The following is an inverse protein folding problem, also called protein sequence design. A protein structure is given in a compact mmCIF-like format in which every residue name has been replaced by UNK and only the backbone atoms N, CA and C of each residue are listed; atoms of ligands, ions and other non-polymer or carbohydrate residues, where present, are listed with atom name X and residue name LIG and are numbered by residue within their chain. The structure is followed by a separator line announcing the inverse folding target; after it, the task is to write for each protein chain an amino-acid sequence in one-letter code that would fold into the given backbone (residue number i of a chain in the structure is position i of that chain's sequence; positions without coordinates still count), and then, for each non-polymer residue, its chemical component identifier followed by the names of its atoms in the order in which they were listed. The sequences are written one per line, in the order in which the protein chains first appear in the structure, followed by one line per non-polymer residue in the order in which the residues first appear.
data_IF_430829390368
#
_entry.id   IF_430829390368
#
_cell.length_a   1.000
_cell.length_b   1.000
_cell.length_c   1.000
_cell.angle_alpha   90.00
_cell.angle_beta   90.00
_cell.angle_gamma   90.00
#
_symmetry.space_group_name_H-M   'P 1'
#
loop_
_entity.id
_entity.type
_entity.pdbx_description
1 polymer ?
#
# COMPACT_ATOMS: atom_id res chain seq x y z
N UNK A 1 -8.12 45.14 -4.76
CA UNK A 1 -8.44 44.12 -3.86
C UNK A 1 -8.95 44.80 -2.53
N UNK A 2 -9.96 44.18 -1.82
CA UNK A 2 -10.58 44.55 -0.77
C UNK A 2 -10.71 43.39 0.47
N UNK A 3 -10.56 43.83 1.38
CA UNK A 3 -10.92 42.45 2.49
C UNK A 3 -12.20 42.80 3.20
N UNK A 4 -13.01 41.96 3.42
CA UNK A 4 -14.53 41.99 3.71
C UNK A 4 -14.90 41.02 4.32
N UNK A 5 -15.22 41.76 5.88
CA UNK A 5 -15.91 40.82 7.05
C UNK A 5 -17.24 39.72 6.57
N UNK A 6 -17.53 38.79 6.89
CA UNK A 6 -18.20 37.92 6.79
C UNK A 6 -19.14 37.59 7.79
N UNK A 7 -20.30 37.15 7.61
CA UNK A 7 -21.44 36.82 9.12
C UNK A 7 -21.77 35.91 8.67
N UNK A 8 -22.00 34.33 9.06
CA UNK A 8 -22.29 33.23 9.03
C UNK A 8 -23.49 33.07 9.78
N UNK A 9 -24.95 33.01 9.47
CA UNK A 9 -26.24 32.63 10.45
C UNK A 9 -26.05 33.79 11.71
N UNK A 10 -25.48 34.57 11.39
CA UNK A 10 -25.05 36.01 12.73
C UNK A 10 -23.93 35.55 13.05
N UNK A 11 -23.51 34.93 13.70
CA UNK A 11 -21.98 34.85 13.70
C UNK A 11 -20.67 35.05 13.25
N UNK A 12 -19.28 35.25 13.69
CA UNK A 12 -18.40 35.84 12.58
C UNK A 12 -18.00 35.18 12.23
N UNK A 13 -17.76 34.75 10.54
CA UNK A 13 -17.20 33.67 9.46
C UNK A 13 -16.52 34.18 8.68
N UNK A 14 -15.64 35.29 9.32
CA UNK A 14 -14.28 35.26 8.69
C UNK A 14 -14.36 36.53 7.27
N UNK A 15 -13.01 36.76 6.52
CA UNK A 15 -13.55 37.36 5.47
C UNK A 15 -13.01 36.66 4.16
N UNK A 16 -13.35 37.53 3.57
CA UNK A 16 -13.14 37.40 1.98
C UNK A 16 -12.68 38.34 1.21
N UNK A 17 -11.79 38.09 -0.07
CA UNK A 17 -11.16 39.31 -0.58
C UNK A 17 -11.86 39.26 -1.52
N UNK A 18 -12.10 40.67 -2.56
CA UNK A 18 -12.94 41.01 -3.56
C UNK A 18 -12.76 42.37 -3.83
N UNK A 19 -12.84 42.91 -5.74
CA UNK A 19 -12.79 43.81 -5.57
C UNK A 19 -13.42 44.65 -5.49
N UNK A 20 -14.99 44.67 -5.03
CA UNK A 20 -16.77 44.55 -4.51
C UNK A 20 -17.17 43.79 -3.58
N UNK A 21 -18.33 44.84 -3.16
CA UNK A 21 -18.98 43.96 -2.11
C UNK A 21 -19.81 43.05 -2.67
N UNK A 22 -20.67 42.95 -4.36
CA UNK A 22 -21.01 42.38 -4.68
C UNK A 22 -20.72 40.95 -4.83
N UNK A 23 -18.77 40.99 -5.71
CA UNK A 23 -18.20 39.19 -5.36
C UNK A 23 -17.81 38.95 -3.92
N UNK A 24 -17.40 40.01 -2.91
CA UNK A 24 -17.50 39.54 -1.94
C UNK A 24 -18.86 38.74 -1.59
N UNK A 25 -19.71 39.04 -1.60
CA UNK A 25 -20.82 38.37 -1.07
C UNK A 25 -21.20 37.07 -2.42
N UNK A 26 -21.04 37.01 -3.45
CA UNK A 26 -21.06 35.73 -3.97
C UNK A 26 -20.20 34.54 -3.40
N UNK A 27 -18.75 34.94 -3.79
CA UNK A 27 -18.22 34.50 -3.24
C UNK A 27 -18.25 33.68 -1.77
N UNK A 28 -18.81 34.83 -0.59
CA UNK A 28 -19.18 33.95 0.68
C UNK A 28 -19.78 32.89 0.54
N UNK A 29 -21.32 33.41 -0.09
CA UNK A 29 -22.38 32.43 0.02
C UNK A 29 -21.96 31.23 -1.34
N UNK A 30 -21.03 31.38 -1.96
CA UNK A 30 -20.36 29.77 -2.39
C UNK A 30 -19.87 29.27 -1.61
N UNK A 31 -18.89 29.71 -0.56
CA UNK A 31 -17.82 29.10 0.23
C UNK A 31 -19.31 28.28 1.24
N UNK A 32 -19.93 29.07 1.61
CA UNK A 32 -21.41 28.67 2.80
C UNK A 32 -21.91 27.17 2.58
N UNK A 33 -22.42 27.53 0.77
CA UNK A 33 -22.96 26.56 -0.25
C UNK A 33 -21.91 24.65 -0.14
N UNK A 34 -20.68 25.28 -0.04
CA UNK A 34 -19.75 24.30 -0.14
C UNK A 34 -19.82 23.20 1.55
N UNK A 35 -19.99 24.46 2.20
CA UNK A 35 -20.16 23.57 3.47
C UNK A 35 -21.37 22.82 3.98
N UNK A 36 -22.19 23.77 3.33
CA UNK A 36 -23.92 23.26 4.13
C UNK A 36 -24.78 23.05 2.68
N UNK A 37 -24.45 22.26 1.88
CA UNK A 37 -25.59 21.82 0.58
C UNK A 37 -26.61 21.52 1.10
N UNK A 38 -26.92 21.38 2.01
CA UNK A 38 -28.52 21.75 2.03
C UNK A 38 -28.98 22.76 2.73
N UNK A 39 -28.57 23.79 2.71
CA UNK A 39 -29.01 25.30 2.90
C UNK A 39 -28.64 26.49 1.89
N UNK A 40 -30.24 27.23 2.19
CA UNK A 40 -30.13 28.18 1.11
C UNK A 40 -28.84 29.80 1.71
N UNK A 41 -28.02 29.63 1.09
CA UNK A 41 -27.15 30.97 1.81
C UNK A 41 -27.52 32.04 1.76
N UNK A 42 -28.79 32.38 0.76
CA UNK A 42 -29.75 33.53 1.18
C UNK A 42 -29.91 34.14 2.53
N UNK A 43 -30.02 35.29 2.58
CA UNK A 43 -30.29 35.78 3.86
C UNK A 43 -29.63 35.59 5.25
N UNK A 44 -28.82 34.46 5.62
CA UNK A 44 -27.55 33.80 6.27
C UNK A 44 -26.35 34.00 5.75
N UNK A 45 -25.76 34.26 5.02
CA UNK A 45 -24.79 35.11 4.41
C UNK A 45 -24.63 36.55 4.49
N UNK A 46 -24.48 37.33 5.64
CA UNK A 46 -23.87 38.75 4.99
C UNK A 46 -22.39 39.38 4.83
N UNK A 47 -22.23 40.06 4.40
CA UNK A 47 -20.88 40.81 3.92
C UNK A 47 -20.72 42.31 4.93
N UNK A 48 -20.01 42.70 5.71
CA UNK A 48 -19.81 43.59 6.68
C UNK A 48 -18.81 44.70 6.11
N UNK A 49 -19.04 45.84 6.10
CA UNK A 49 -18.35 46.93 6.16
C UNK A 49 -18.00 47.74 4.90
N UNK A 50 -16.91 48.41 4.79
CA UNK A 50 -16.57 49.09 3.29
C UNK A 50 -15.68 48.37 2.64
N UNK A 51 -15.23 47.36 3.20
CA UNK A 51 -14.27 46.81 2.78
C UNK A 51 -12.85 47.29 3.14
N UNK A 52 -11.73 46.76 3.65
CA UNK A 52 -10.64 46.98 4.06
C UNK A 52 -9.07 46.93 2.89
N UNK A 53 -8.68 47.83 2.13
CA UNK A 53 -7.74 47.91 1.21
C UNK A 53 -6.68 47.36 1.35
N UNK A 54 -5.82 46.16 0.88
CA UNK A 54 -5.28 45.29 0.96
C UNK A 54 -4.30 45.19 -0.34
N UNK A 55 -2.76 45.69 0.57
CA UNK A 55 -1.55 45.57 -0.76
C UNK A 55 -1.24 44.14 -1.70
N UNK A 56 -1.63 43.54 -1.34
CA UNK A 56 -1.64 41.92 -1.96
C UNK A 56 -1.98 40.69 -1.09
N UNK A 57 -2.47 39.90 -1.97
CA UNK A 57 -2.67 38.41 -1.29
C UNK A 57 -2.33 37.67 -0.82
N UNK A 58 -0.62 38.46 -1.36
CA UNK A 58 0.60 37.38 -0.55
C UNK A 58 0.19 37.89 0.68
N UNK A 59 0.96 39.41 1.12
CA UNK A 59 1.07 39.94 2.45
C UNK A 59 0.15 39.50 3.32
N UNK A 60 -1.39 39.69 2.98
CA UNK A 60 -2.28 39.40 3.75
C UNK A 60 -2.28 37.94 4.49
N UNK A 61 -2.04 36.65 3.58
CA UNK A 61 -2.17 35.61 3.75
C UNK A 61 -0.54 35.05 4.55
N UNK A 62 0.28 36.08 4.35
CA UNK A 62 1.64 36.06 5.47
C UNK A 62 1.64 36.52 6.79
N UNK A 63 0.47 37.27 6.64
CA UNK A 63 0.07 38.35 8.38
C UNK A 63 -0.51 37.29 9.10
N UNK A 64 -1.85 36.58 8.03
CA UNK A 64 -2.70 35.69 8.66
C UNK A 64 -1.66 34.77 9.24
N UNK A 65 -0.59 33.76 8.57
CA UNK A 65 0.42 33.21 8.68
C UNK A 65 0.76 33.47 10.38
N UNK A 66 1.29 34.64 10.44
CA UNK A 66 1.85 34.98 11.33
C UNK A 66 0.72 35.23 12.90
N UNK A 67 -0.31 35.26 12.83
CA UNK A 67 -1.28 35.61 13.43
C UNK A 67 -1.62 34.29 14.36
N UNK A 68 -1.72 33.54 13.45
CA UNK A 68 -2.24 32.00 13.48
C UNK A 68 -0.86 31.41 14.27
N UNK A 69 0.20 31.67 13.88
CA UNK A 69 1.63 30.99 15.18
C UNK A 69 1.84 31.39 15.72
N UNK A 70 1.71 32.70 15.99
CA UNK A 70 1.22 33.40 17.54
C UNK A 70 0.43 32.96 18.20
N UNK A 71 -0.36 32.95 18.24
CA UNK A 71 -1.94 32.21 18.84
C UNK A 71 -1.61 31.05 19.13
N UNK A 72 -1.23 30.11 18.65
CA UNK A 72 -0.50 29.30 18.57
C UNK A 72 0.54 28.87 19.58
N UNK A 73 1.36 29.57 19.17
CA UNK A 73 2.40 29.54 20.61
C UNK A 73 2.32 29.73 21.87
N UNK A 74 1.17 30.56 21.86
CA UNK A 74 0.65 30.83 23.36
C UNK A 74 -0.42 30.01 24.00
N UNK A 75 -0.29 28.64 23.11
CA UNK A 75 -1.10 27.65 24.03
C UNK A 75 -0.62 26.40 24.68
N UNK A 76 -0.40 25.72 26.43
CA UNK A 76 0.70 25.31 26.49
C UNK A 76 0.23 23.84 26.13
N UNK A 77 0.73 22.81 26.08
CA UNK A 77 1.04 21.52 25.98
C UNK A 77 0.47 21.36 24.42
N UNK A 78 1.01 21.77 23.00
CA UNK A 78 0.64 21.25 22.40
C UNK A 78 2.43 21.02 21.43
N UNK A 79 2.93 19.68 21.26
CA UNK A 79 3.69 19.41 20.19
C UNK A 79 3.66 18.76 19.27
N UNK A 80 2.83 19.74 17.95
CA UNK A 80 2.70 19.97 17.20
C UNK A 80 1.86 20.99 16.34
N UNK A 81 2.27 21.89 15.84
CA UNK A 81 1.56 23.21 15.31
C UNK A 81 1.61 22.88 13.31
N UNK A 82 2.39 21.85 12.68
CA UNK A 82 2.68 21.74 11.56
C UNK A 82 2.18 21.32 10.58
N UNK A 83 0.87 20.73 11.19
CA UNK A 83 -0.05 20.14 10.31
C UNK A 83 -0.99 21.22 9.20
N UNK A 84 -1.58 22.00 10.22
CA UNK A 84 -2.62 22.88 10.16
C UNK A 84 -1.85 24.34 9.69
N UNK A 85 -0.74 24.77 9.92
CA UNK A 85 0.47 25.64 9.23
C UNK A 85 0.48 24.91 7.67
N UNK A 86 0.83 23.77 7.52
CA UNK A 86 0.81 23.25 6.05
C UNK A 86 -0.18 23.20 5.43
N UNK A 87 -1.29 23.12 5.74
CA UNK A 87 -2.68 23.59 5.21
C UNK A 87 -3.11 25.20 4.80
N UNK A 88 -2.39 26.33 5.34
CA UNK A 88 -2.27 27.35 5.25
C UNK A 88 -1.17 27.63 4.05
N UNK A 89 -0.23 26.80 4.40
CA UNK A 89 0.73 27.21 3.26
C UNK A 89 0.46 26.89 1.88
N UNK A 90 -0.16 25.56 1.51
CA UNK A 90 -1.10 25.13 0.44
C UNK A 90 -1.58 25.73 -0.59
N UNK A 91 -2.40 26.63 0.16
CA UNK A 91 -3.45 27.08 0.07
C UNK A 91 -3.08 28.78 -0.32
N UNK A 92 -1.51 29.15 -0.19
CA UNK A 92 -0.97 30.38 0.07
C UNK A 92 0.10 30.31 -1.57
N UNK A 93 0.48 29.32 -1.51
CA UNK A 93 1.50 28.43 -2.79
C UNK A 93 0.53 28.90 -3.91
N UNK A 94 -0.87 27.72 -3.89
CA UNK A 94 -1.99 28.16 -4.71
C UNK A 94 -2.83 29.70 -5.48
N UNK A 95 -2.63 30.62 -4.67
CA UNK A 95 -3.05 31.79 -4.58
C UNK A 95 -1.84 32.48 -5.63
N UNK A 96 -0.60 32.05 -4.72
CA UNK A 96 0.50 32.98 -5.76
C UNK A 96 0.73 32.18 -7.00
N UNK A 97 0.53 31.18 -7.25
CA UNK A 97 0.25 30.55 -8.86
C UNK A 97 -1.14 30.99 -9.71
N UNK A 98 -2.01 31.77 -8.67
CA UNK A 98 -3.13 32.06 -9.91
C UNK A 98 -2.41 33.43 -9.91
N UNK A 99 -2.30 34.58 -9.49
CA UNK A 99 -1.51 35.74 -9.64
C UNK A 99 -0.51 35.81 -10.69
N UNK A 100 0.27 34.70 -10.16
CA UNK A 100 1.51 34.69 -12.30
C UNK A 100 0.51 34.42 -13.48
N UNK A 101 -0.97 33.59 -13.56
CA UNK A 101 -1.45 33.58 -14.42
C UNK A 101 -2.74 35.08 -15.00
N UNK A 102 -1.90 36.03 -14.23
CA UNK A 102 -3.09 37.48 -14.37
C UNK A 102 -2.39 38.12 -15.36
N UNK A 103 -1.60 38.09 -16.04
CA UNK A 103 -1.01 38.79 -17.04
C UNK A 103 -1.97 38.13 -18.53
N UNK A 104 -3.16 39.17 -19.42
CA UNK A 104 -3.47 39.80 -20.40
C UNK A 104 -3.20 38.46 -21.17
N UNK A 105 -3.49 36.91 -21.76
CA UNK A 105 -3.11 36.38 -22.80
C UNK A 105 -3.88 36.28 -23.47
N UNK A 106 -3.53 37.27 -24.97
CA UNK A 106 -4.86 37.02 -26.14
C UNK A 106 -4.72 36.00 -26.98
N UNK A 107 -4.71 35.27 -28.19
CA UNK A 107 -5.07 33.63 -28.49
C UNK A 107 -3.88 33.37 -29.14
N UNK A 108 -2.55 33.29 -28.07
CA UNK A 108 -0.84 33.09 -28.99
C UNK A 108 -0.88 31.34 -28.59
N UNK A 109 -1.42 30.47 -29.26
CA UNK A 109 -1.19 29.30 -29.12
C UNK A 109 -0.39 28.64 -27.59
N UNK A 110 -1.35 27.85 -27.07
CA UNK A 110 -0.53 26.42 -25.89
C UNK A 110 0.12 25.75 -26.90
N UNK A 111 1.54 26.34 -26.72
CA UNK A 111 2.41 25.62 -26.75
C UNK A 111 2.94 24.59 -25.25
N UNK A 112 2.15 23.46 -25.34
CA UNK A 112 2.24 22.52 -24.05
C UNK A 112 4.02 22.85 -23.33
N UNK A 113 4.24 23.10 -22.45
CA UNK A 113 5.41 23.02 -22.13
C UNK A 113 5.51 21.66 -21.43
N UNK A 114 7.08 20.99 -21.52
CA UNK A 114 6.91 19.66 -21.37
C UNK A 114 7.00 18.80 -19.84
N UNK A 115 6.09 18.36 -19.74
CA UNK A 115 5.72 17.09 -18.46
C UNK A 115 6.54 16.50 -18.42
N UNK A 116 6.76 15.94 -17.44
CA UNK A 116 7.71 14.74 -17.41
C UNK A 116 6.35 13.40 -18.22
N UNK A 117 6.08 13.34 -19.41
CA UNK A 117 4.95 12.83 -19.54
C UNK A 117 5.01 11.14 -19.59
N UNK A 118 6.39 10.77 -18.94
CA UNK A 118 6.96 9.75 -18.68
C UNK A 118 6.47 9.09 -17.15
N UNK A 119 7.11 10.19 -16.40
CA UNK A 119 6.55 9.98 -15.08
C UNK A 119 5.05 10.07 -15.00
N UNK A 120 4.34 10.73 -15.61
CA UNK A 120 3.35 10.90 -15.05
C UNK A 120 2.24 10.05 -15.63
N UNK A 121 2.86 9.25 -17.05
CA UNK A 121 2.39 7.84 -17.25
C UNK A 121 2.38 6.58 -15.69
N UNK A 122 3.55 6.87 -16.01
CA UNK A 122 3.92 5.82 -15.02
C UNK A 122 3.33 5.87 -13.28
N UNK A 123 2.74 6.75 -12.84
CA UNK A 123 1.93 7.34 -11.67
C UNK A 123 0.52 7.20 -11.82
N UNK A 124 -0.05 6.99 -13.10
CA UNK A 124 -1.11 6.71 -13.39
C UNK A 124 -2.05 5.43 -12.54
N UNK A 125 -1.09 4.43 -12.07
CA UNK A 125 -2.04 3.30 -11.54
C UNK A 125 -2.29 3.95 -10.03
N UNK A 126 -1.64 4.84 -9.45
CA UNK A 126 -0.98 5.06 -8.27
C UNK A 126 -2.91 6.24 -8.21
N UNK A 127 -2.79 6.97 -9.20
CA UNK A 127 -3.74 8.26 -9.16
C UNK A 127 -5.27 7.57 -9.62
N UNK A 128 -5.24 6.15 -10.01
CA UNK A 128 -6.54 5.62 -10.35
C UNK A 128 -6.76 4.88 -9.57
N UNK A 129 -6.14 4.70 -8.38
CA UNK A 129 -6.89 3.62 -7.17
C UNK A 129 -7.36 4.32 -6.26
N UNK A 130 -8.49 4.09 -6.00
CA UNK A 130 -9.45 4.57 -4.46
C UNK A 130 -8.83 4.23 -3.82
N UNK A 131 -7.92 3.46 -3.12
CA UNK A 131 -7.10 2.75 -1.88
C UNK A 131 -6.36 3.53 -1.80
N UNK A 132 -5.34 4.53 -2.71
CA UNK A 132 -4.26 5.57 -2.21
C UNK A 132 -5.10 6.13 -1.99
N UNK A 133 -4.46 6.64 -0.49
CA UNK A 133 -4.70 8.13 -0.04
C UNK A 133 -5.00 9.13 -0.34
N UNK A 134 -5.73 9.97 -0.70
CA UNK A 134 -5.66 11.59 -1.16
C UNK A 134 -4.66 12.46 -0.93
N UNK A 135 -4.02 12.58 0.32
CA UNK A 135 -2.89 13.22 0.33
C UNK A 135 -1.58 12.52 -0.33
N UNK A 136 -1.46 11.02 -0.49
CA UNK A 136 -0.66 11.00 -1.11
C UNK A 136 -0.77 11.03 -2.67
N UNK A 137 -1.81 11.13 -3.43
CA UNK A 137 -2.26 11.44 -4.10
C UNK A 137 -1.72 12.69 -4.97
N UNK A 138 -2.00 13.84 -4.00
CA UNK A 138 -1.84 15.54 -4.00
C UNK A 138 -0.20 15.64 -3.95
N UNK A 139 0.21 15.07 -2.75
CA UNK A 139 1.72 14.64 -3.13
C UNK A 139 2.65 14.75 -4.00
N UNK A 140 2.57 13.95 -4.38
CA UNK A 140 2.69 13.17 -5.78
C UNK A 140 2.16 13.69 -7.33
N UNK A 141 1.22 14.62 -7.15
CA UNK A 141 0.30 15.59 -8.54
C UNK A 141 1.30 17.17 -8.10
N UNK A 142 1.54 17.54 -7.28
CA UNK A 142 2.16 18.45 -6.68
C UNK A 142 3.48 18.52 -7.27
N UNK A 143 4.16 17.38 -7.19
CA UNK A 143 5.53 17.15 -7.76
C UNK A 143 5.68 17.30 -8.65
N UNK A 144 4.79 16.58 -9.72
CA UNK A 144 4.60 16.38 -11.02
C UNK A 144 4.52 18.38 -11.83
N UNK A 145 3.60 18.82 -10.99
CA UNK A 145 3.26 19.94 -11.54
C UNK A 145 4.49 21.12 -11.70
N UNK A 146 5.50 20.80 -11.01
CA UNK A 146 7.33 21.26 -10.54
C UNK A 146 8.03 20.26 -11.94
N UNK A 147 8.26 19.27 -12.25
CA UNK A 147 8.73 19.23 -13.69
C UNK A 147 7.95 19.90 -14.55
N UNK A 148 7.10 20.19 -14.66
CA UNK A 148 6.41 20.71 -16.11
C UNK A 148 7.25 22.16 -16.55
N UNK A 149 8.37 22.62 -15.22
CA UNK A 149 8.63 23.75 -15.09
C UNK A 149 9.88 24.00 -15.34
N UNK A 150 10.16 23.16 -16.55
CA UNK A 150 11.95 22.90 -17.09
C UNK A 150 12.88 22.37 -15.99
N UNK A 151 12.44 21.48 -14.87
CA UNK A 151 13.44 20.99 -14.43
C UNK A 151 14.59 20.12 -15.26
N UNK A 152 15.56 20.51 -14.88
CA UNK A 152 16.61 19.57 -15.32
C UNK A 152 17.56 19.33 -14.17
N UNK A 153 18.39 18.49 -14.89
CA UNK A 153 19.74 17.55 -14.06
C UNK A 153 19.40 17.28 -12.71
N UNK A 154 20.10 18.30 -11.86
CA UNK A 154 20.06 17.85 -10.19
C UNK A 154 18.34 18.04 -9.65
N UNK A 155 17.97 19.14 -9.85
CA UNK A 155 16.27 19.35 -9.33
C UNK A 155 15.46 18.26 -10.01
N UNK A 156 15.40 18.12 -11.33
CA UNK A 156 14.35 16.48 -11.67
C UNK A 156 14.80 15.34 -10.60
N UNK A 157 16.17 14.96 -10.51
CA UNK A 157 16.12 13.91 -9.59
C UNK A 157 15.99 14.45 -8.27
N UNK A 158 15.83 15.37 -7.42
CA UNK A 158 15.39 15.70 -5.79
C UNK A 158 14.04 15.37 -6.46
N UNK A 159 13.09 15.81 -7.14
CA UNK A 159 11.84 15.81 -7.32
C UNK A 159 11.57 13.97 -7.46
N UNK A 160 12.16 13.26 -8.46
CA UNK A 160 12.02 11.90 -8.35
C UNK A 160 12.45 11.14 -7.17
N UNK A 161 13.38 11.53 -6.40
CA UNK A 161 13.59 11.11 -5.19
C UNK A 161 12.25 11.00 -4.21
N UNK A 162 11.88 12.66 -4.29
CA UNK A 162 11.07 12.71 -3.21
C UNK A 162 9.37 12.18 -3.69
N UNK A 163 9.48 11.50 -4.90
CA UNK A 163 8.58 10.65 -5.23
C UNK A 163 8.50 9.17 -5.06
N UNK A 164 9.44 8.74 -4.88
CA UNK A 164 9.92 7.58 -4.57
C UNK A 164 9.62 7.39 -3.02
N UNK A 165 10.55 8.35 -2.50
CA UNK A 165 10.01 8.62 -0.91
C UNK A 165 8.60 8.40 -0.52
N UNK A 166 7.42 9.26 -1.14
CA UNK A 166 6.67 8.79 -0.82
C UNK A 166 5.55 7.82 -1.63
N UNK A 167 5.93 7.22 -2.02
CA UNK A 167 5.98 5.95 -2.88
C UNK A 167 6.17 4.69 -1.65
N UNK A 168 7.53 4.72 -1.10
CA UNK A 168 7.85 3.98 -0.02
C UNK A 168 7.36 4.21 1.27
N UNK A 169 6.95 5.31 2.04
CA UNK A 169 6.43 6.07 3.02
C UNK A 169 4.87 5.58 2.83
N UNK A 170 4.30 5.20 1.87
CA UNK A 170 2.84 4.69 1.47
C UNK A 170 3.07 3.48 1.28
N UNK A 171 4.16 2.33 0.89
CA UNK A 171 3.99 1.10 1.26
C UNK A 171 3.46 0.34 -0.24
N UNK A 172 4.06 1.26 -1.51
CA UNK A 172 4.05 1.64 -2.95
C UNK A 172 4.69 0.76 -3.91
N UNK A 173 5.82 0.25 -2.73
CA UNK A 173 7.20 -0.18 -2.94
C UNK A 173 7.22 -1.84 -3.34
N UNK A 174 7.62 -2.51 -4.17
CA UNK A 174 8.03 -3.84 -4.22
C UNK A 174 9.13 -4.15 -3.65
N UNK A 175 9.26 -4.64 -2.46
CA UNK A 175 10.54 -5.05 -0.95
C UNK A 175 11.75 -5.61 -2.15
N UNK A 176 11.62 -6.49 -3.10
CA UNK A 176 12.31 -7.11 -3.70
C UNK A 176 13.17 -6.41 -5.33
N UNK A 177 12.54 -5.40 -5.29
CA UNK A 177 12.86 -4.04 -6.11
C UNK A 177 12.95 -4.84 -7.55
N UNK A 178 11.95 -5.66 -8.22
CA UNK A 178 12.37 -5.73 -9.17
C UNK A 178 11.62 -4.97 -10.04
N UNK A 179 13.15 -5.12 -11.71
CA UNK A 179 12.66 -3.63 -12.37
C UNK A 179 11.14 -4.01 -13.24
N UNK A 180 10.18 -4.99 -13.33
CA UNK A 180 9.05 -5.50 -14.12
C UNK A 180 8.18 -5.89 -12.81
N UNK A 181 7.81 -5.45 -11.83
CA UNK A 181 6.72 -6.19 -10.88
C UNK A 181 5.33 -6.35 -11.11
N UNK A 182 4.76 -7.48 -11.07
CA UNK A 182 3.53 -8.60 -11.22
C UNK A 182 2.60 -7.54 -10.73
N UNK A 183 2.51 -7.14 -9.57
CA UNK A 183 1.43 -5.61 -9.69
C UNK A 183 1.75 -4.86 -10.45
N UNK A 184 0.51 -3.81 -10.70
CA UNK A 184 0.44 -2.38 -11.48
C UNK A 184 1.24 -1.41 -10.06
N UNK A 185 0.53 -1.51 -8.99
CA UNK A 185 0.46 -0.50 -8.06
C UNK A 185 2.14 -0.35 -7.64
N UNK A 186 2.78 -1.38 -7.96
CA UNK A 186 4.27 -1.13 -8.02
C UNK A 186 4.92 -0.62 -8.89
N UNK A 187 4.35 -0.66 -10.62
CA UNK A 187 5.21 -0.23 -11.51
C UNK A 187 5.85 1.00 -11.13
N UNK A 188 4.60 1.96 -10.67
CA UNK A 188 5.28 3.95 -10.90
C UNK A 188 7.02 3.66 -9.61
N UNK A 189 6.86 2.75 -8.82
CA UNK A 189 7.95 2.58 -8.06
C UNK A 189 9.18 1.93 -8.22
N UNK A 190 9.12 1.25 -9.57
CA UNK A 190 10.17 0.47 -10.17
C UNK A 190 10.62 1.44 -11.56
N UNK A 191 9.63 2.21 -12.03
CA UNK A 191 10.40 3.19 -12.91
C UNK A 191 11.24 4.05 -12.20
N UNK A 192 10.92 4.48 -10.88
CA UNK A 192 11.44 5.49 -10.32
C UNK A 192 12.86 5.27 -9.85
N UNK A 193 12.66 4.00 -9.40
CA UNK A 193 14.22 2.51 -8.62
C UNK A 193 15.15 2.85 -10.27
N UNK A 194 14.45 2.62 -11.77
CA UNK A 194 15.42 2.54 -12.48
C UNK A 194 16.47 4.03 -12.82
N UNK A 195 15.51 5.20 -12.74
CA UNK A 195 15.97 6.12 -13.09
C UNK A 195 16.82 6.62 -12.23
N UNK A 196 16.65 6.10 -10.77
CA UNK A 196 17.44 6.73 -9.21
C UNK A 196 18.65 5.84 -9.18
N UNK A 197 18.64 4.40 -10.14
CA UNK A 197 20.13 3.47 -9.61
C UNK A 197 20.60 4.31 -11.09
N UNK A 198 20.43 4.05 -11.99
CA UNK A 198 21.18 4.96 -13.27
C UNK A 198 21.79 6.31 -12.93
N UNK A 199 21.25 6.52 -12.30
CA UNK A 199 21.92 8.17 -11.85
C UNK A 199 22.62 8.18 -10.58
N UNK A 200 22.72 6.93 -10.07
CA UNK A 200 23.69 6.47 -9.01
C UNK A 200 23.30 6.93 -7.82
N UNK A 201 21.70 7.26 -7.77
CA UNK A 201 21.45 8.22 -6.18
C UNK A 201 20.61 7.04 -5.49
N UNK A 202 20.28 5.57 -6.29
CA UNK A 202 20.04 4.53 -5.28
C UNK A 202 21.08 3.20 -5.50
N UNK A 203 21.18 2.33 -4.65
CA UNK A 203 21.84 1.31 -5.27
C UNK A 203 20.90 0.40 -4.57
N UNK A 204 20.68 -0.77 -5.61
CA UNK A 204 20.02 -2.12 -5.03
C UNK A 204 20.81 -2.95 -5.07
N UNK A 205 21.68 -3.90 -4.00
CA UNK A 205 22.25 -5.42 -4.19
C UNK A 205 21.59 -6.17 -4.20
N UNK A 206 21.77 -6.73 -4.90
CA UNK A 206 21.07 -8.51 -5.37
C UNK A 206 22.19 -9.46 -4.89
N UNK A 207 23.30 -8.93 -4.98
CA UNK A 207 24.14 -10.62 -4.42
C UNK A 207 24.25 -11.52 -5.26
N UNK A 208 24.42 -10.99 -6.43
CA UNK A 208 24.10 -11.71 -7.33
C UNK A 208 25.53 -12.91 -8.00
N UNK A 209 25.63 -14.74 -7.60
CA UNK A 209 26.63 -15.47 -7.47
C UNK A 209 27.06 -15.60 -6.05
N UNK A 210 26.34 -15.09 -4.86
CA UNK A 210 26.67 -15.47 -3.90
C UNK A 210 26.13 -16.67 -3.37
N UNK A 211 26.63 -17.82 -2.91
CA UNK A 211 25.84 -19.05 -2.88
C UNK A 211 25.97 -20.01 -1.15
N UNK A 212 26.74 -19.20 -0.53
CA UNK A 212 27.08 -19.81 0.77
C UNK A 212 27.44 -18.44 1.68
N UNK A 213 26.84 -18.80 3.09
CA UNK A 213 26.59 -17.49 3.96
C UNK A 213 27.90 -16.68 4.41
N UNK A 214 28.92 -17.47 3.98
CA UNK A 214 30.18 -16.82 4.04
C UNK A 214 30.47 -15.45 2.89
N UNK A 215 30.20 -16.03 1.38
CA UNK A 215 29.73 -15.18 0.26
C UNK A 215 29.06 -13.92 0.99
N UNK A 216 28.26 -14.46 1.09
CA UNK A 216 27.00 -13.36 1.59
C UNK A 216 27.68 -12.31 2.90
N UNK A 217 28.63 -13.00 4.16
CA UNK A 217 29.23 -12.16 4.85
C UNK A 217 30.31 -10.87 3.95
N UNK A 218 31.32 -11.72 3.21
CA UNK A 218 31.96 -11.24 2.90
C UNK A 218 31.90 -9.96 1.86
N UNK A 219 30.65 -10.28 1.04
CA UNK A 219 30.16 -9.51 0.61
C UNK A 219 28.94 -7.67 0.86
N UNK A 220 28.85 -8.23 2.38
CA UNK A 220 27.88 -7.48 3.22
C UNK A 220 28.94 -6.61 3.90
N UNK A 221 29.94 -7.37 4.22
CA UNK A 221 31.43 -6.27 5.19
C UNK A 221 31.66 -4.99 4.85
N UNK A 222 31.70 -4.50 3.34
CA UNK A 222 31.33 -3.02 3.67
C UNK A 222 30.18 -2.09 3.87
N UNK A 223 29.26 -2.99 4.29
CA UNK A 223 27.79 -2.07 4.42
C UNK A 223 27.59 -1.90 6.25
N UNK A 224 28.84 -2.99 6.87
CA UNK A 224 28.69 -3.11 8.49
C UNK A 224 27.18 -4.06 8.49
N UNK A 225 27.76 -4.73 9.89
CA UNK A 225 26.44 -5.95 10.42
C UNK A 225 25.02 -5.39 9.91
N UNK A 226 24.83 -4.05 10.38
CA UNK A 226 23.04 -3.48 10.38
C UNK A 226 22.38 -3.36 9.05
N UNK A 227 23.44 -3.69 7.87
CA UNK A 227 23.00 -3.52 6.41
C UNK A 227 22.32 -4.68 6.81
N UNK A 228 22.21 -6.43 6.83
CA UNK A 228 21.63 -7.26 6.84
C UNK A 228 20.79 -7.88 8.30
N UNK A 229 19.86 -8.75 7.88
CA UNK A 229 18.79 -9.46 8.83
C UNK A 229 18.93 -11.13 8.33
N UNK A 230 18.96 -11.97 9.08
CA UNK A 230 19.19 -13.32 9.02
C UNK A 230 17.85 -14.07 9.46
N UNK A 231 17.11 -14.73 8.30
CA UNK A 231 16.05 -15.88 8.74
C UNK A 231 17.05 -17.18 9.03
N UNK A 232 15.88 -18.30 9.05
CA UNK A 232 16.86 -19.38 8.71
C UNK A 232 15.36 -20.73 8.18
N UNK A 233 16.07 -21.43 7.58
CA UNK A 233 14.81 -22.52 6.28
C UNK A 233 15.57 -24.15 6.65
N UNK A 234 15.00 -25.01 6.22
CA UNK A 234 15.43 -26.19 6.54
C UNK A 234 15.94 -26.56 5.16
N UNK A 235 17.31 -27.07 4.94
CA UNK A 235 17.74 -27.82 3.69
C UNK A 235 18.19 -29.05 3.43
N UNK A 236 18.17 -29.50 2.10
CA UNK A 236 18.58 -31.03 2.04
C UNK A 236 19.98 -31.40 2.64
N UNK A 237 20.69 -32.07 3.25
CA UNK A 237 21.92 -32.87 3.64
C UNK A 237 22.65 -33.32 2.67
N UNK A 238 23.05 -32.18 1.94
CA UNK A 238 23.64 -31.94 0.48
C UNK A 238 23.43 -30.75 0.19
N UNK A 239 23.35 -30.26 -0.34
CA UNK A 239 22.93 -28.46 -0.40
C UNK A 239 23.86 -27.80 0.53
N UNK A 240 24.40 -28.33 1.26
CA UNK A 240 25.50 -27.61 2.19
C UNK A 240 24.69 -27.09 3.68
N UNK A 241 25.12 -27.02 4.61
CA UNK A 241 25.02 -26.16 5.69
C UNK A 241 25.02 -24.59 5.46
N UNK A 242 25.55 -24.49 4.43
CA UNK A 242 26.02 -23.05 4.31
C UNK A 242 25.50 -22.47 2.72
N UNK A 243 24.47 -23.19 2.37
CA UNK A 243 23.83 -22.38 1.70
C UNK A 243 22.58 -21.63 2.23
N UNK A 244 22.89 -20.47 0.98
CA UNK A 244 21.98 -19.04 1.51
C UNK A 244 21.15 -18.49 0.33
N UNK A 245 19.92 -18.17 0.78
CA UNK A 245 19.31 -17.35 -0.21
C UNK A 245 19.41 -15.81 0.00
N UNK A 246 19.08 -15.23 -1.24
CA UNK A 246 18.61 -13.57 -0.94
C UNK A 246 17.29 -13.29 -1.00
N UNK A 247 16.59 -13.43 0.19
CA UNK A 247 14.70 -13.03 0.20
C UNK A 247 14.73 -11.24 -0.14
N UNK A 248 15.42 -10.78 0.11
CA UNK A 248 15.73 -9.37 -0.22
C UNK A 248 16.60 -8.64 -0.26
N UNK A 249 16.85 -8.04 -1.27
CA UNK A 249 18.37 -7.23 -1.31
C UNK A 249 17.95 -5.83 -0.14
N UNK A 250 19.19 -5.73 -0.42
CA UNK A 250 20.02 -5.15 0.54
C UNK A 250 19.80 -2.94 -0.70
N UNK A 251 19.17 -2.29 0.07
CA UNK A 251 19.26 -0.95 -0.57
C UNK A 251 19.74 -0.07 -0.16
N UNK A 252 20.46 0.93 -0.30
CA UNK A 252 21.09 1.96 -0.46
C UNK A 252 20.94 3.42 -1.19
N UNK A 253 20.60 4.37 -0.49
CA UNK A 253 20.59 5.70 -0.56
C UNK A 253 21.63 7.06 -0.13
N UNK A 254 21.75 7.06 -1.35
CA UNK A 254 23.24 8.44 -1.50
C UNK A 254 24.41 7.60 -1.27
N UNK A 255 25.53 8.52 0.24
CA UNK A 255 26.58 7.81 0.05
C UNK A 255 26.14 7.06 1.16
N UNK A 256 25.51 5.79 0.95
CA UNK A 256 25.61 4.64 2.29
C UNK A 256 24.11 4.20 3.32
N UNK A 257 23.39 5.62 3.43
CA UNK A 257 21.79 5.40 3.93
C UNK A 257 21.80 3.60 3.39
N UNK A 258 21.70 2.95 4.62
CA UNK A 258 20.91 1.54 4.23
C UNK A 258 18.91 2.14 4.28
N UNK A 259 18.44 1.95 3.54
CA UNK A 259 16.73 2.02 3.12
C UNK A 259 16.30 0.84 3.45
N UNK A 260 16.70 -0.47 2.85
CA UNK A 260 16.46 -1.75 3.20
C UNK A 260 17.38 -2.74 3.57
N UNK A 261 17.09 -3.14 4.82
CA UNK A 261 18.50 -4.47 4.74
C UNK A 261 18.16 -5.10 4.11
N UNK A 262 19.32 -5.91 3.22
CA UNK A 262 19.27 -7.82 2.83
C UNK A 262 18.70 -8.56 4.02
N UNK A 263 17.48 -9.33 3.61
CA UNK A 263 18.13 -10.43 4.23
C UNK A 263 17.45 -11.76 3.82
N UNK A 264 18.74 -12.84 4.62
CA UNK A 264 19.39 -13.71 3.84
C UNK A 264 18.72 -15.30 4.45
N UNK A 265 18.29 -16.16 4.02
CA UNK A 265 18.03 -17.30 4.87
C UNK A 265 19.11 -17.82 4.62
N UNK A 266 19.66 -19.10 6.00
CA UNK A 266 20.67 -19.92 6.17
C UNK A 266 19.84 -20.95 6.45
N UNK A 267 20.92 -21.75 5.31
CA UNK A 267 20.04 -23.30 5.63
C UNK A 267 20.01 -23.96 6.83
N UNK A 268 19.57 -24.57 7.34
CA UNK A 268 19.43 -26.03 8.46
C UNK A 268 20.09 -27.37 7.58
N UNK A 269 20.76 -28.08 7.51
CA UNK A 269 21.06 -29.15 6.84
C UNK A 269 20.26 -30.38 7.27
N UNK A 270 19.09 -30.86 6.81
CA UNK A 270 18.40 -31.97 7.37
C UNK A 270 18.87 -33.39 6.18
N UNK A 271 18.39 -34.21 6.55
CA UNK A 271 18.11 -35.92 5.75
C UNK A 271 17.11 -36.42 5.60
N UNK A 272 15.83 -35.56 6.07
CA UNK A 272 14.42 -35.53 5.61
C UNK A 272 13.99 -34.54 4.80
N UNK A 273 13.59 -35.04 3.81
CA UNK A 273 13.46 -34.12 2.36
C UNK A 273 11.43 -33.41 2.51
N UNK A 274 11.17 -34.28 3.60
CA UNK A 274 9.97 -33.97 4.03
C UNK A 274 9.67 -32.49 5.00
N UNK A 275 10.62 -32.57 5.85
CA UNK A 275 10.77 -31.43 6.32
C UNK A 275 11.34 -30.47 5.54
N UNK A 276 12.15 -30.56 4.41
CA UNK A 276 12.40 -29.38 3.45
C UNK A 276 11.15 -28.83 2.89
N UNK A 277 10.31 -29.93 2.35
CA UNK A 277 9.28 -29.35 1.57
C UNK A 277 8.26 -28.34 2.63
N UNK A 278 8.09 -29.44 4.08
CA UNK A 278 6.70 -28.79 4.96
C UNK A 278 7.33 -27.36 5.38
N UNK A 279 8.97 -27.03 5.58
CA UNK A 279 9.51 -25.67 5.51
C UNK A 279 9.41 -24.55 4.44
N UNK A 280 9.20 -25.29 3.14
CA UNK A 280 9.52 -24.40 2.09
C UNK A 280 7.83 -23.88 2.33
N UNK A 281 7.06 -24.86 2.05
CA UNK A 281 5.25 -24.07 2.23
C UNK A 281 4.63 -23.07 3.08
N UNK A 282 5.59 -23.17 4.39
CA UNK A 282 5.05 -22.53 5.32
C UNK A 282 6.12 -21.19 5.16
N UNK A 283 7.30 -21.40 5.09
CA UNK A 283 8.21 -20.24 4.62
C UNK A 283 7.78 -19.08 3.70
N UNK A 284 7.55 -19.65 2.07
CA UNK A 284 7.22 -19.14 1.54
C UNK A 284 5.53 -18.49 1.75
N UNK A 285 4.51 -19.02 2.37
CA UNK A 285 3.46 -18.56 2.67
C UNK A 285 3.35 -17.27 3.73
N UNK A 286 4.47 -17.41 4.20
CA UNK A 286 5.01 -16.35 5.95
C UNK A 286 5.52 -15.30 5.23
N UNK A 287 6.36 -15.70 3.95
CA UNK A 287 7.09 -14.01 3.24
C UNK A 287 5.84 -12.92 2.56
N UNK A 288 5.45 -14.24 1.62
CA UNK A 288 3.85 -13.15 1.23
C UNK A 288 3.36 -12.63 2.03
N UNK A 289 2.69 -13.31 2.92
CA UNK A 289 1.90 -12.52 4.28
C UNK A 289 2.56 -11.70 4.41
N UNK A 290 4.10 -11.60 5.08
CA UNK A 290 4.61 -10.65 5.74
C UNK A 290 4.88 -9.12 4.79
N UNK A 291 5.00 -9.84 3.63
CA UNK A 291 5.72 -9.05 2.82
C UNK A 291 4.86 -7.96 2.22
N UNK A 292 2.87 -8.90 1.85
CA UNK A 292 1.86 -7.35 2.00
C UNK A 292 1.53 -7.00 3.04
N UNK A 293 1.78 -7.30 4.14
CA UNK A 293 1.27 -6.43 5.30
C UNK A 293 2.02 -5.42 5.58
N UNK A 294 3.54 -5.56 5.33
CA UNK A 294 4.54 -4.73 5.19
C UNK A 294 4.77 -3.25 4.27
N UNK A 295 3.61 -3.67 3.27
CA UNK A 295 3.46 -2.79 1.87
C UNK A 295 1.75 -2.85 1.56
N UNK A 296 1.87 -2.63 0.62
CA UNK A 296 0.47 -2.62 0.33
C UNK A 296 -0.86 -3.39 0.79
N UNK A 297 -0.26 -4.23 2.37
CA UNK A 297 -1.72 -3.72 3.09
C UNK A 297 -2.08 -3.22 4.22
N UNK A 298 -0.93 -2.24 4.28
CA UNK A 298 -1.14 -0.62 4.81
C UNK A 298 -2.28 0.39 3.89
N UNK A 299 -2.17 0.38 2.83
CA UNK A 299 -3.35 0.55 1.85
C UNK A 299 -4.86 0.03 2.84
N UNK A 300 -4.96 -0.91 2.65
CA UNK A 300 -5.85 -1.66 2.87
C UNK A 300 -6.97 -1.73 4.36
N UNK A 301 -5.49 -2.00 5.41
CA UNK A 301 -5.55 -1.37 6.76
C UNK A 301 -7.00 -0.66 7.28
N UNK A 302 -7.28 0.89 6.95
CA UNK A 302 -7.98 1.64 7.10
C UNK A 302 -9.11 1.26 6.72
N UNK A 303 -9.50 -0.10 6.18
CA UNK A 303 -10.70 0.17 5.48
C UNK A 303 -11.59 -1.87 5.85
N UNK A 304 -9.99 -2.35 6.20
CA UNK A 304 -10.41 -3.61 7.24
C UNK A 304 -11.25 -3.30 8.35
N UNK A 305 -12.16 -4.15 8.99
CA UNK A 305 -12.47 -4.46 10.48
C UNK A 305 -11.45 -5.44 11.47
N UNK A 306 -11.32 -4.89 12.71
CA UNK A 306 -10.18 -5.81 13.41
C UNK A 306 -10.31 -7.22 13.18
N UNK A 307 -11.83 -8.06 12.95
CA UNK A 307 -11.32 -9.40 12.52
C UNK A 307 -10.78 -9.76 11.39
N UNK A 308 -11.36 -9.03 10.74
CA UNK A 308 -10.43 -9.30 8.87
C UNK A 308 -8.70 -9.20 9.12
N UNK A 309 -8.35 -7.94 10.06
CA UNK A 309 -6.95 -7.72 10.43
C UNK A 309 -5.98 -8.66 11.25
N UNK A 310 -7.15 -9.27 11.99
CA UNK A 310 -6.58 -10.51 13.23
C UNK A 310 -6.83 -12.13 12.21
N UNK A 311 -6.75 -11.82 10.77
CA UNK A 311 -7.07 -12.91 9.86
C UNK A 311 -5.13 -12.81 9.67
N UNK A 312 -4.80 -12.04 9.32
CA UNK A 312 -2.72 -12.01 8.94
C UNK A 312 -2.01 -12.62 10.02
N UNK A 313 -2.39 -12.03 11.30
CA UNK A 313 -1.95 -11.85 12.85
C UNK A 313 -1.90 -13.70 13.16
N UNK A 314 -3.12 -14.38 13.02
CA UNK A 314 -3.67 -15.80 13.18
C UNK A 314 -2.36 -16.60 12.08
N UNK A 315 -2.71 -16.27 11.00
CA UNK A 315 -1.46 -17.12 9.91
C UNK A 315 0.09 -16.64 10.33
N UNK A 316 0.16 -15.86 10.74
CA UNK A 316 1.80 -15.76 11.08
C UNK A 316 1.78 -16.36 12.41
N UNK A 317 1.21 -16.34 13.33
CA UNK A 317 1.48 -16.74 14.11
C UNK A 317 1.45 -18.57 14.47
N UNK A 318 0.44 -18.75 13.86
CA UNK A 318 0.61 -20.34 13.53
C UNK A 318 2.11 -20.79 12.77
N UNK A 319 2.10 -20.16 11.71
CA UNK A 319 3.34 -20.54 10.82
C UNK A 319 4.42 -20.66 11.74
N UNK A 320 4.83 -18.84 12.54
CA UNK A 320 6.13 -19.07 13.41
C UNK A 320 6.07 -20.14 14.57
N UNK A 321 4.60 -20.48 15.19
CA UNK A 321 4.81 -21.77 16.06
C UNK A 321 4.96 -23.12 15.79
N UNK A 322 4.51 -23.35 14.80
CA UNK A 322 5.33 -24.26 14.05
C UNK A 322 6.44 -25.04 13.68
N UNK A 323 6.81 -23.47 13.22
CA UNK A 323 8.56 -23.18 12.39
C UNK A 323 9.24 -23.25 14.08
N UNK A 324 9.21 -22.54 14.79
CA UNK A 324 9.82 -22.56 16.19
C UNK A 324 9.83 -23.48 16.91
N UNK A 325 8.70 -24.89 16.62
CA UNK A 325 8.64 -25.89 17.31
C UNK A 325 9.94 -26.91 16.43
N UNK A 326 9.45 -27.32 15.34
CA UNK A 326 10.31 -27.71 14.09
C UNK A 326 12.19 -27.34 14.86
N UNK A 327 12.51 -26.23 14.48
CA UNK A 327 13.46 -25.80 15.03
C UNK A 327 14.32 -26.21 16.61
N UNK A 328 13.54 -26.24 17.69
CA UNK A 328 13.57 -26.25 18.79
C UNK A 328 13.90 -28.07 18.56
N UNK A 329 13.24 -29.38 17.88
CA UNK A 329 13.25 -30.32 17.20
C UNK A 329 14.35 -30.15 16.64
N UNK A 330 14.64 -30.15 15.83
CA UNK A 330 16.09 -30.30 15.11
C UNK A 330 17.34 -29.93 16.30
N UNK A 331 17.26 -29.06 16.79
CA UNK A 331 17.97 -28.42 17.94
C UNK A 331 18.25 -29.51 19.02
N UNK A 332 17.45 -30.63 19.42
CA UNK A 332 16.98 -31.08 20.28
C UNK A 332 17.59 -32.97 20.32
N UNK A 333 17.66 -32.82 18.83
CA UNK A 333 17.90 -34.36 18.00
C UNK A 333 16.69 -34.75 18.46
N UNK A 334 15.30 -34.38 18.44
CA UNK A 334 14.13 -34.65 18.51
C UNK A 334 13.52 -35.12 16.63
N UNK A 335 12.58 -35.64 16.44
CA UNK A 335 11.65 -36.12 15.40
C UNK A 335 10.98 -34.03 15.46
N UNK A 336 11.45 -33.87 13.59
CA UNK A 336 11.72 -32.47 13.46
C UNK A 336 9.95 -32.03 12.74
N UNK A 337 9.60 -33.56 12.17
CA UNK A 337 8.30 -33.29 11.11
C UNK A 337 7.02 -33.19 12.60
N UNK A 338 6.13 -32.60 12.42
CA UNK A 338 4.76 -32.48 13.16
C UNK A 338 4.11 -33.96 12.44
N UNK A 339 2.91 -34.19 13.27
CA UNK A 339 2.39 -35.49 13.12
C UNK A 339 1.30 -34.89 11.66
N UNK A 340 1.05 -35.72 10.19
CA UNK A 340 0.20 -35.71 9.32
C UNK A 340 -0.65 -35.41 9.77
N UNK A 341 -1.78 -35.39 10.76
CA UNK A 341 -2.76 -34.94 10.84
C UNK A 341 -2.41 -32.81 11.44
N UNK A 342 -1.48 -32.79 11.62
CA UNK A 342 -1.35 -31.42 12.29
C UNK A 342 -0.95 -30.86 11.19
N UNK A 343 0.49 -31.33 10.20
CA UNK A 343 0.92 -30.67 8.89
C UNK A 343 -0.89 -30.51 8.26
N UNK A 344 -1.13 -31.31 7.43
CA UNK A 344 -2.16 -31.06 6.81
C UNK A 344 -3.20 -30.01 6.90
N UNK A 345 -3.79 -30.11 8.51
CA UNK A 345 -4.70 -29.00 9.19
C UNK A 345 -3.95 -27.85 9.17
N UNK A 346 -3.06 -27.81 9.26
CA UNK A 346 -1.80 -26.35 9.18
C UNK A 346 -2.10 -25.74 8.12
N UNK A 347 -1.77 -26.57 6.71
CA UNK A 347 -1.63 -26.00 5.33
C UNK A 347 -2.81 -25.60 5.27
N UNK A 348 -3.86 -26.50 5.22
CA UNK A 348 -5.57 -26.48 4.98
C UNK A 348 -5.95 -24.84 5.54
N UNK A 349 -5.43 -24.40 7.07
CA UNK A 349 -5.92 -23.49 7.52
C UNK A 349 -5.02 -22.30 6.78
N UNK A 350 -3.89 -22.24 6.37
CA UNK A 350 -2.83 -21.05 5.47
C UNK A 350 -3.68 -21.44 4.51
N UNK A 351 -4.31 -22.11 3.64
CA UNK A 351 -5.01 -21.49 2.63
C UNK A 351 -6.76 -21.50 2.46
N UNK A 352 -6.88 -21.53 4.05
CA UNK A 352 -8.32 -21.03 4.11
C UNK A 352 -8.27 -19.13 5.21
N UNK A 353 -7.08 -19.41 5.51
CA UNK A 353 -7.01 -17.58 5.42
C UNK A 353 -6.58 -16.87 4.52
N UNK A 354 -5.72 -17.26 3.88
CA UNK A 354 -5.63 -16.48 2.44
C UNK A 354 -7.09 -16.15 1.86
N UNK A 355 -7.80 -17.44 1.94
CA UNK A 355 -8.83 -17.31 0.70
C UNK A 355 -9.92 -15.98 1.54
N UNK A 356 -9.95 -16.04 3.23
CA UNK A 356 -10.74 -15.13 3.88
C UNK A 356 -10.19 -13.40 3.76
N UNK A 357 -8.78 -13.77 3.36
CA UNK A 357 -8.19 -12.27 3.33
C UNK A 357 -8.45 -11.45 1.66
N UNK A 358 -8.44 -12.09 1.18
CA UNK A 358 -9.03 -12.50 -0.49
C UNK A 358 -10.39 -11.91 -0.30
N UNK A 359 -11.61 -12.65 0.16
CA UNK A 359 -12.73 -11.87 0.24
C UNK A 359 -13.01 -10.51 1.46
N UNK A 360 -12.22 -10.84 2.16
CA UNK A 360 -12.38 -9.54 3.00
C UNK A 360 -11.68 -8.05 1.60
N UNK A 361 -10.70 -8.76 1.17
CA UNK A 361 -10.32 -7.51 -0.22
C UNK A 361 -11.40 -7.28 -1.16
N UNK A 362 -12.47 -7.87 -1.66
CA UNK A 362 -13.13 -7.99 -2.16
C UNK A 362 -14.22 -6.92 -2.22
N UNK A 363 -13.97 -6.30 -0.87
CA UNK A 363 -15.10 -4.84 -0.59
C UNK A 363 -14.59 -3.70 -0.52
N UNK A 364 -13.40 -3.51 -0.58
CA UNK A 364 -13.03 -2.33 -0.94
C UNK A 364 -13.25 -1.89 -1.80
N UNK A 365 -13.25 -0.30 -2.26
CA UNK A 365 -13.25 0.94 -2.77
C UNK A 365 -13.32 0.32 -4.67
N UNK A 366 -12.26 0.03 -4.61
CA UNK A 366 -11.62 -0.65 -6.08
C UNK A 366 -11.02 -2.10 -5.78
N UNK A 367 -10.97 -2.80 -7.26
CA UNK A 367 -9.72 -4.19 -7.05
C UNK A 367 -9.05 -4.33 -7.29
N UNK A 368 -8.33 -3.18 -7.04
CA UNK A 368 -6.87 -2.95 -7.56
C UNK A 368 -5.81 -3.62 -6.18
N UNK A 369 -5.85 -3.78 -4.86
CA UNK A 369 -5.78 -4.09 -3.57
C UNK A 369 -6.02 -5.59 -3.94
N UNK A 370 -7.50 -5.92 -4.31
CA UNK A 370 -7.56 -6.90 -4.27
C UNK A 370 -6.97 -8.30 -5.69
N UNK A 371 -6.55 -7.29 -6.53
CA UNK A 371 -5.98 -7.76 -7.54
C UNK A 371 -4.79 -8.04 -7.19
N UNK A 372 -3.51 -7.37 -6.68
CA UNK A 372 -2.41 -7.14 -6.45
C UNK A 372 -2.70 -8.34 -5.49
N UNK A 373 -3.11 -8.52 -4.54
CA UNK A 373 -2.91 -9.68 -3.26
C UNK A 373 -3.35 -10.92 -3.90
N UNK A 374 -4.05 -10.71 -5.15
CA UNK A 374 -4.24 -12.41 -6.08
C UNK A 374 -2.63 -12.52 -6.44
N UNK A 375 -2.20 -11.54 -7.15
CA UNK A 375 -0.88 -11.86 -8.19
C UNK A 375 0.18 -12.04 -6.75
N UNK A 376 0.33 -11.17 -5.57
CA UNK A 376 1.58 -11.55 -4.95
C UNK A 376 1.33 -12.26 -4.18
N UNK A 377 0.76 -12.78 -3.49
CA UNK A 377 0.19 -13.63 -2.51
C UNK A 377 -0.85 -15.13 -2.63
N UNK A 378 -1.90 -14.44 -3.12
CA UNK A 378 -2.67 -16.33 -3.20
C UNK A 378 -2.56 -17.15 -4.27
N UNK A 379 -2.25 -16.57 -5.38
CA UNK A 379 -1.88 -17.85 -6.49
C UNK A 379 -0.34 -18.57 -5.88
N UNK A 380 0.56 -18.03 -5.29
CA UNK A 380 1.81 -18.22 -4.78
C UNK A 380 1.55 -19.37 -3.27
N UNK A 381 0.73 -18.76 -2.70
CA UNK A 381 0.60 -19.69 -1.23
C UNK A 381 -0.71 -20.86 -1.50
N UNK A 382 -1.80 -20.76 -2.54
CA UNK A 382 -2.98 -20.93 -2.96
C UNK A 382 -2.22 -22.39 -3.89
N UNK A 383 -1.70 -21.95 -4.85
CA UNK A 383 -1.44 -22.70 -5.97
C UNK A 383 -0.44 -23.86 -6.28
N UNK A 384 0.81 -22.73 -5.68
CA UNK A 384 2.35 -23.24 -6.01
C UNK A 384 3.28 -23.34 -4.85
N UNK A 385 2.73 -23.26 -3.06
CA UNK A 385 3.29 -23.60 -2.10
C UNK A 385 1.74 -24.26 -1.30
N UNK A 386 1.78 -24.09 -1.06
CA UNK A 386 0.72 -24.56 0.41
C UNK A 386 -0.27 -25.76 -0.52
N UNK A 387 -0.74 -25.29 -1.58
CA UNK A 387 -1.73 -25.89 -1.90
C UNK A 387 -1.41 -27.45 -2.95
N UNK A 388 -0.03 -26.83 -3.55
CA UNK A 388 0.52 -28.11 -3.88
C UNK A 388 1.38 -29.13 -3.31
N UNK A 389 1.38 -28.72 -1.89
CA UNK A 389 1.84 -29.36 -0.67
C UNK A 389 0.96 -30.27 -0.45
N UNK A 390 -0.28 -29.97 -0.17
CA UNK A 390 -1.72 -30.71 0.16
C UNK A 390 -2.07 -31.77 -0.61
N UNK A 391 -1.99 -31.59 -2.08
CA UNK A 391 -1.93 -32.54 -2.69
C UNK A 391 -0.84 -33.39 -3.41
N UNK A 392 -0.09 -32.89 -3.34
CA UNK A 392 1.22 -33.68 -3.52
C UNK A 392 1.26 -35.03 -2.48
N UNK A 393 1.32 -34.61 -1.19
CA UNK A 393 1.72 -35.26 -0.25
C UNK A 393 0.58 -36.03 0.59
N UNK A 394 -0.81 -35.87 0.30
CA UNK A 394 -2.57 -35.96 0.96
C UNK A 394 -3.39 -36.39 0.11
N UNK A 395 -3.22 -36.24 -1.17
CA UNK A 395 -4.08 -36.50 -1.91
C UNK A 395 -5.30 -35.51 -1.85
N UNK A 396 -5.09 -34.17 -1.65
CA UNK A 396 -5.91 -33.54 -0.89
C UNK A 396 -5.59 -32.06 -2.62
N UNK A 397 -6.92 -31.98 -2.49
CA UNK A 397 -6.81 -31.18 -3.96
C UNK A 397 -7.97 -29.86 -3.53
N UNK A 398 -7.54 -28.88 -4.06
CA UNK A 398 -8.18 -27.42 -3.93
C UNK A 398 -9.34 -27.90 -5.35
N UNK A 399 -10.69 -27.36 -5.81
CA UNK A 399 -11.47 -27.76 -6.75
C UNK A 399 -11.47 -26.78 -7.50
N UNK A 400 -11.11 -25.85 -8.26
CA UNK A 400 -10.98 -24.82 -9.27
C UNK A 400 -11.94 -24.82 -10.02
N UNK A 401 -13.11 -25.50 -10.10
CA UNK A 401 -14.07 -25.40 -10.49
C UNK A 401 -15.53 -23.84 -9.58
N UNK A 402 -14.94 -24.31 -8.28
CA UNK A 402 -15.72 -23.11 -7.24
C UNK A 402 -14.89 -21.99 -7.00
N UNK A 403 -15.42 -20.71 -7.79
CA UNK A 403 -14.74 -19.77 -8.29
C UNK A 403 -15.42 -18.19 -8.21
N UNK A 404 -15.01 -17.86 -7.82
CA UNK A 404 -16.00 -16.47 -8.19
C UNK A 404 -16.23 -15.86 -9.33
N UNK A 405 -17.59 -15.15 -9.44
CA UNK A 405 -18.22 -15.35 -10.47
C UNK A 405 -19.19 -16.81 -11.36
N UNK A 406 -18.41 -17.77 -10.73
CA UNK A 406 -19.04 -19.42 -11.12
C UNK A 406 -20.57 -19.19 -11.00
N UNK A 407 -21.63 -19.91 -11.47
CA UNK A 407 -23.17 -20.15 -11.12
C UNK A 407 -22.94 -21.35 -10.34
N UNK A 408 -24.17 -20.65 -9.36
CA UNK A 408 -24.08 -21.69 -8.04
C UNK A 408 -25.25 -23.32 -8.35
N UNK A 409 -25.80 -22.58 -9.10
CA UNK A 409 -26.92 -23.85 -9.86
C UNK A 409 -26.10 -24.95 -10.27
N UNK A 410 -24.78 -24.64 -10.73
CA UNK A 410 -24.32 -25.73 -11.26
C UNK A 410 -22.70 -26.31 -10.71
N UNK A 411 -22.89 -26.10 -9.13
CA UNK A 411 -21.64 -26.49 -7.92
C UNK A 411 -22.97 -27.26 -7.33
N UNK A 412 -23.85 -27.61 -7.27
CA UNK A 412 -24.87 -28.68 -6.02
C UNK A 412 -23.67 -29.32 -5.50
N UNK A 413 -23.91 -29.44 -4.44
CA UNK A 413 -23.37 -30.51 -3.25
C UNK A 413 -22.07 -29.67 -3.02
N UNK A 414 -21.16 -28.57 -3.90
CA UNK A 414 -19.65 -28.52 -3.91
C UNK A 414 -19.14 -26.88 -2.74
N UNK A 415 -20.67 -26.64 -2.48
CA UNK A 415 -20.35 -25.43 -1.64
C UNK A 415 -21.30 -25.17 -0.32
N UNK A 416 -21.12 -24.23 0.27
CA UNK A 416 -22.17 -23.75 1.09
C UNK A 416 -22.12 -22.47 1.30
N UNK A 417 -23.47 -21.56 1.52
CA UNK A 417 -23.52 -20.19 1.91
C UNK A 417 -22.69 -20.10 3.66
N UNK A 418 -22.04 -19.02 3.27
CA UNK A 418 -21.25 -18.63 4.34
C UNK A 418 -21.74 -17.80 5.50
N UNK A 419 -22.03 -17.83 6.20
CA UNK A 419 -23.38 -17.31 7.49
C UNK A 419 -22.10 -16.25 8.52
N UNK A 420 -22.64 -15.42 8.22
CA UNK A 420 -22.56 -14.17 9.00
C UNK A 420 -21.77 -13.48 8.25
N UNK A 421 -20.61 -12.09 8.54
CA UNK A 421 -19.72 -11.23 6.96
C UNK A 421 -20.89 -10.25 6.63
N UNK A 422 -19.66 -9.26 5.77
CA UNK A 422 -21.24 -8.41 5.32
C UNK A 422 -22.09 -8.83 4.53
N UNK A 423 -23.59 -8.51 4.48
CA UNK A 423 -24.80 -8.68 3.67
C UNK A 423 -24.65 -8.20 2.53
N UNK A 424 -24.38 -9.79 1.18
CA UNK A 424 -24.49 -8.70 -0.19
C UNK A 424 -25.65 -8.11 -0.24
N UNK A 425 -26.24 -6.88 -0.44
CA UNK A 425 -27.02 -6.29 -1.19
C UNK A 425 -28.57 -6.87 -1.74
N UNK A 426 -27.92 -7.66 -2.69
CA UNK A 426 -29.23 -8.79 -3.31
C UNK A 426 -28.64 -9.97 -3.17
N UNK A 427 -29.29 -11.00 -2.93
CA UNK A 427 -29.31 -12.18 -3.35
C UNK A 427 -29.23 -12.25 -4.82
N UNK A 428 -28.52 -13.35 -5.07
CA UNK A 428 -28.02 -13.63 -6.61
C UNK A 428 -27.60 -15.28 -6.57
N UNK A 429 -27.80 -16.25 -7.29
CA UNK A 429 -27.37 -17.48 -7.98
C UNK A 429 -25.49 -17.19 -8.37
N UNK A 430 -25.07 -16.09 -8.34
CA UNK A 430 -23.64 -16.17 -8.86
C UNK A 430 -22.54 -16.01 -7.41
N UNK A 431 -21.97 -16.58 -7.48
CA UNK A 431 -20.71 -16.55 -6.30
C UNK A 431 -19.67 -15.57 -6.58
N UNK A 432 -19.80 -14.76 -5.19
CA UNK A 432 -18.59 -13.52 -5.79
C UNK A 432 -17.50 -13.79 -5.30
N UNK A 433 -17.36 -14.36 -4.03
CA UNK A 433 -16.34 -14.65 -3.40
C UNK A 433 -16.29 -16.15 -2.83
N UNK A 434 -15.21 -16.61 -2.82
CA UNK A 434 -15.04 -18.05 -1.78
C UNK A 434 -14.12 -17.84 -0.36
N UNK A 435 -15.14 -17.80 0.56
CA UNK A 435 -14.24 -17.83 1.75
C UNK A 435 -13.28 -19.09 2.15
N UNK A 436 -14.15 -20.14 1.55
CA UNK A 436 -13.39 -21.16 2.04
C UNK A 436 -13.06 -22.26 0.79
N UNK A 437 -12.04 -22.40 0.72
CA UNK A 437 -12.09 -23.27 -1.17
C UNK A 437 -12.48 -25.01 -0.87
N UNK A 438 -12.98 -25.11 -1.71
CA UNK A 438 -13.74 -26.73 -1.77
C UNK A 438 -12.32 -27.30 -2.05
N UNK A 439 -12.58 -28.58 -1.04
CA UNK A 439 -11.62 -29.54 -0.99
C UNK A 439 -12.02 -30.98 -1.96
N UNK A 440 -11.32 -31.86 -2.26
CA UNK A 440 -11.38 -32.58 -2.79
C UNK A 440 -10.46 -33.79 -2.97
N UNK A 441 -10.71 -35.00 -3.10
CA UNK A 441 -10.08 -36.55 -2.72
C UNK A 441 -9.97 -37.63 -3.31
N UNK A 442 -9.74 -37.94 -4.03
CA UNK A 442 -9.80 -38.99 -5.17
C UNK A 442 -11.40 -38.63 -5.81
N UNK A 443 -11.59 -37.88 -6.29
CA UNK A 443 -12.93 -37.17 -7.08
C UNK A 443 -14.00 -37.21 -6.55
N UNK A 444 -13.79 -37.39 -4.97
CA UNK A 444 -14.71 -36.63 -4.02
C UNK A 444 -14.77 -35.65 -2.86
N UNK A 445 -15.48 -34.75 -3.12
CA UNK A 445 -15.91 -33.08 -2.01
C UNK A 445 -15.75 -34.12 -0.62
N UNK A 446 -14.46 -33.77 0.08
CA UNK A 446 -13.53 -33.79 1.07
C UNK A 446 -14.48 -32.48 1.97
N UNK A 447 -14.35 -31.42 1.66
CA UNK A 447 -14.80 -30.38 2.49
C UNK A 447 -15.68 -29.40 1.38
N UNK A 448 -16.92 -28.93 1.09
CA UNK A 448 -17.47 -28.18 0.17
C UNK A 448 -17.20 -26.63 0.43
N UNK A 449 -16.81 -26.15 -0.26
CA UNK A 449 -16.58 -24.78 -0.30
C UNK A 449 -17.15 -23.84 0.58
N UNK A 450 -17.09 -22.56 1.48
CA UNK A 450 -17.76 -21.62 2.16
C UNK A 450 -17.75 -20.78 0.93
N UNK A 451 -18.94 -20.05 0.31
CA UNK A 451 -18.57 -19.14 -0.72
C UNK A 451 -19.94 -17.78 0.11
N UNK A 452 -19.72 -16.96 -0.75
CA UNK A 452 -20.73 -15.72 -0.56
C UNK A 452 -21.24 -15.32 -1.89
N UNK A 453 -22.47 -15.55 -1.94
CA UNK A 453 -23.36 -15.56 -2.97
C UNK A 453 -24.00 -14.04 -2.92
N UNK A 454 -24.22 -13.40 -4.25
CA UNK A 454 -24.94 -12.00 -4.41
C UNK A 454 -24.05 -10.77 -4.79
N UNK A 455 -24.73 -9.35 -4.69
CA UNK A 455 -24.08 -8.37 -5.73
C UNK A 455 -24.29 -7.34 -4.59
N UNK A 456 -22.83 -6.87 -4.47
CA UNK A 456 -22.52 -6.24 -3.57
C UNK A 456 -22.59 -4.31 -3.15
#
# INVERSE_FOLDING_TARGET
MKRWEVVYDGAPGGHVYAESVDEARAAAQAAYGRVHPDRDPRGRVRVRGEGEAVRSEAGEAQRIVAEVYEGLRLLPGMELPAEKLRSALVLLESAVARESLGGSVGPATRRAGGSDSELQRALRPVFESACVPTPVKERLRGLLDWVGLKTEGKELRKIELKAFETLWNAGLVDYRFEERPSCRLHQPAAFLVRRLTRAKVLRVERFEGCRTVDDFRAALAPHGAEAAASAWSFVPEGGGAAEASVLRPLVLWGPGKVLQRARILRGVPVADDEVVAFDRALCDAWERLKDWTDGLGLLAEPHLKEKQLSLFERAEKRIRTARDAMAAAAREGREVLPPDTARRDLVKFLIDQVHRIEDALAFLPDRSLRDAFGELVFKDVVFRGAGSYLSMRFGIHIDTAVVEGADAQALVGRYRKEPGGPRPKAKSSKIHTVVVPCYTQDGTTVRPASVRLGVY
#
